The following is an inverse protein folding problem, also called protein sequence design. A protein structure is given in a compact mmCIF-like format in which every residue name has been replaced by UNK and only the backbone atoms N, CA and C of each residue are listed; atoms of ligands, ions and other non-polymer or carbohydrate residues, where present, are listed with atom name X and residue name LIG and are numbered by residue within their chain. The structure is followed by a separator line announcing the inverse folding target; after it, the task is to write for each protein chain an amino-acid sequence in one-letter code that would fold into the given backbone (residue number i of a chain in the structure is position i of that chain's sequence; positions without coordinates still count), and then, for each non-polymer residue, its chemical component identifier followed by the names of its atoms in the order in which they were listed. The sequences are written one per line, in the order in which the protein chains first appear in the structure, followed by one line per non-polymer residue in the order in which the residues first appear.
data_IF_292515333055
#
_entry.id   IF_292515333055
#
_cell.length_a   1.000
_cell.length_b   1.000
_cell.length_c   1.000
_cell.angle_alpha   90.00
_cell.angle_beta   90.00
_cell.angle_gamma   90.00
#
_symmetry.space_group_name_H-M   'P 1'
#
loop_
_entity.id
_entity.type
_entity.pdbx_description
1 polymer ?
#
# COMPACT_ATOMS: atom_id res chain seq x y z
N UNK A 1 14.55 -80.50 -5.99
CA UNK A 1 15.12 -79.28 -7.47
C UNK A 1 14.27 -78.38 -7.05
N UNK A 2 15.38 -77.49 -6.76
CA UNK A 2 14.80 -75.91 -6.37
C UNK A 2 14.21 -75.32 -7.50
N UNK A 3 13.61 -74.19 -7.27
CA UNK A 3 13.17 -73.26 -8.23
C UNK A 3 13.40 -71.78 -7.33
N UNK A 4 13.98 -70.85 -7.45
CA UNK A 4 13.92 -69.23 -6.72
C UNK A 4 13.21 -68.38 -7.58
N UNK A 5 11.75 -67.79 -7.37
CA UNK A 5 11.30 -66.83 -8.46
C UNK A 5 11.37 -65.64 -7.20
N UNK A 6 12.23 -64.84 -7.72
CA UNK A 6 12.43 -63.57 -7.00
C UNK A 6 11.32 -62.28 -7.74
N UNK A 7 10.66 -61.90 -6.85
CA UNK A 7 9.73 -60.66 -7.63
C UNK A 7 10.40 -59.67 -7.20
N UNK A 8 10.92 -58.48 -7.91
CA UNK A 8 11.13 -57.42 -7.26
C UNK A 8 9.90 -56.60 -7.69
N UNK A 9 9.35 -55.72 -7.05
CA UNK A 9 8.19 -54.74 -7.18
C UNK A 9 8.73 -53.62 -7.20
N UNK A 10 8.52 -52.84 -7.83
CA UNK A 10 9.45 -51.31 -8.20
C UNK A 10 7.94 -50.43 -7.63
N UNK A 11 7.97 -49.72 -6.80
CA UNK A 11 7.11 -49.40 -6.44
C UNK A 11 7.19 -47.48 -7.32
N UNK A 12 6.74 -47.09 -8.03
CA UNK A 12 6.24 -45.39 -8.94
C UNK A 12 5.92 -44.68 -7.87
N UNK A 13 6.44 -43.79 -7.24
CA UNK A 13 6.14 -42.67 -6.36
C UNK A 13 5.40 -41.78 -7.32
N UNK A 14 4.38 -41.46 -8.02
CA UNK A 14 3.54 -40.69 -8.78
C UNK A 14 3.32 -39.18 -6.86
N UNK A 15 4.24 -38.16 -7.47
CA UNK A 15 4.09 -36.86 -7.18
C UNK A 15 3.27 -36.25 -7.65
N UNK A 16 2.14 -36.03 -7.32
CA UNK A 16 0.85 -34.72 -7.59
C UNK A 16 1.79 -33.77 -7.46
N UNK A 17 1.74 -32.71 -8.62
CA UNK A 17 2.22 -31.41 -8.76
C UNK A 17 1.14 -30.73 -8.56
N UNK A 18 0.53 -29.98 -7.40
CA UNK A 18 -0.63 -29.06 -7.23
C UNK A 18 -0.33 -28.03 -7.87
N UNK A 19 -0.76 -27.22 -8.99
CA UNK A 19 -0.68 -26.24 -9.72
C UNK A 19 -1.30 -24.81 -8.37
N UNK A 20 -0.15 -24.39 -8.01
CA UNK A 20 -0.57 -23.46 -7.04
C UNK A 20 -1.15 -21.82 -7.80
N UNK A 21 -2.36 -22.03 -7.87
CA UNK A 21 -3.60 -21.21 -8.17
C UNK A 21 -3.12 -19.65 -8.03
N UNK A 22 -1.70 -18.93 -8.02
CA UNK A 22 -1.49 -17.63 -7.68
C UNK A 22 -2.83 -16.43 -7.96
N UNK A 23 -3.72 -16.41 -6.77
CA UNK A 23 -4.67 -15.54 -6.93
C UNK A 23 -4.05 -14.31 -8.06
N UNK A 24 -4.35 -14.10 -9.26
CA UNK A 24 -4.00 -13.00 -9.24
C UNK A 24 -4.71 -11.59 -8.86
N UNK A 25 -3.50 -10.94 -8.60
CA UNK A 25 -3.98 -9.69 -7.25
C UNK A 25 -5.33 -8.65 -8.26
N UNK A 26 -6.10 -8.43 -7.55
CA UNK A 26 -6.99 -7.55 -7.52
C UNK A 26 -6.55 -6.26 -8.11
N UNK A 27 -7.02 -5.89 -9.46
CA UNK A 27 -6.38 -4.84 -10.25
C UNK A 27 -6.32 -3.56 -9.43
N UNK A 28 -5.31 -3.34 -8.83
CA UNK A 28 -5.09 -2.70 -8.07
C UNK A 28 -4.38 -0.87 -8.85
N UNK A 29 -4.66 0.41 -8.54
CA UNK A 29 -4.56 1.83 -9.58
C UNK A 29 -3.58 2.32 -8.13
N UNK A 30 -2.57 3.19 -8.66
CA UNK A 30 -1.66 4.25 -8.02
C UNK A 30 -2.28 5.66 -8.27
N UNK A 31 -2.77 6.38 -7.34
CA UNK A 31 -3.04 7.54 -7.53
C UNK A 31 -2.85 8.55 -6.65
N UNK A 32 -2.41 9.76 -7.16
CA UNK A 32 -1.58 10.99 -6.42
C UNK A 32 -2.99 11.61 -5.81
N UNK A 33 -3.03 11.98 -4.95
CA UNK A 33 -4.24 12.88 -4.15
C UNK A 33 -3.94 13.80 -2.79
N UNK A 34 -3.64 14.90 -3.15
CA UNK A 34 -2.99 16.07 -1.59
C UNK A 34 -1.65 15.52 -1.99
N UNK A 35 -0.71 15.05 -3.14
CA UNK A 35 0.62 14.68 -2.93
C UNK A 35 1.26 13.28 -2.33
N UNK A 36 0.04 12.49 -2.10
CA UNK A 36 0.18 11.42 -1.34
C UNK A 36 -0.10 10.62 -2.52
N UNK A 37 0.67 9.07 -2.73
CA UNK A 37 0.17 8.14 -3.46
C UNK A 37 -0.29 7.52 -2.54
N UNK A 38 -1.56 6.67 -3.20
CA UNK A 38 -2.20 5.75 -2.46
C UNK A 38 -2.82 4.30 -3.38
N UNK A 39 -2.12 3.32 -3.04
CA UNK A 39 -2.63 1.94 -3.57
C UNK A 39 -4.22 2.13 -3.61
N UNK A 40 -4.91 2.05 -4.57
CA UNK A 40 -6.50 2.08 -4.72
C UNK A 40 -6.78 0.86 -5.36
N UNK A 41 -7.63 -0.28 -4.77
CA UNK A 41 -8.54 -1.61 -5.24
C UNK A 41 -9.86 -1.41 -4.89
N UNK A 42 -10.28 -2.48 -5.70
CA UNK A 42 -11.87 -2.88 -5.22
C UNK A 42 -12.69 -3.58 -4.37
N UNK A 43 -13.36 -3.57 -3.86
CA UNK A 43 -13.74 -5.06 -2.81
C UNK A 43 -15.09 -4.63 -3.09
N UNK A 44 -15.55 -6.28 -3.43
CA UNK A 44 -17.10 -6.66 -3.14
C UNK A 44 -17.37 -7.31 -2.11
N UNK A 45 -18.39 -6.45 -1.30
CA UNK A 45 -18.74 -6.41 0.21
C UNK A 45 -20.23 -5.97 0.51
N UNK A 46 -20.84 -6.40 1.58
CA UNK A 46 -21.42 -5.62 1.70
C UNK A 46 -21.46 -4.54 3.32
N UNK A 47 -22.19 -4.04 3.34
CA UNK A 47 -21.53 -3.27 4.87
C UNK A 47 -21.60 -4.19 5.96
N UNK A 48 -22.94 -4.84 5.93
CA UNK A 48 -23.46 -5.07 6.99
C UNK A 48 -22.30 -6.44 7.72
N UNK A 49 -21.38 -7.05 6.38
CA UNK A 49 -20.84 -8.29 6.53
C UNK A 49 -19.33 -7.54 6.84
N UNK A 50 -19.07 -6.64 6.55
CA UNK A 50 -17.52 -5.77 7.27
C UNK A 50 -17.54 -4.53 7.27
N UNK A 51 -17.94 -4.52 8.90
CA UNK A 51 -18.70 -2.92 8.89
C UNK A 51 -17.04 -2.05 9.24
N UNK A 52 -16.20 -2.77 9.39
CA UNK A 52 -14.81 -2.53 9.56
C UNK A 52 -13.97 -1.78 8.80
N UNK A 53 -14.79 -1.81 7.24
CA UNK A 53 -14.55 -1.58 5.85
C UNK A 53 -14.40 0.04 6.03
N UNK A 54 -15.84 0.62 6.55
CA UNK A 54 -16.25 1.51 7.10
C UNK A 54 -15.94 2.64 8.16
N UNK A 55 -15.16 1.90 8.64
CA UNK A 55 -15.03 2.46 10.23
C UNK A 55 -14.66 3.51 10.09
N UNK A 56 -14.48 4.93 10.77
CA UNK A 56 -13.55 6.26 11.68
C UNK A 56 -12.35 6.00 12.43
N UNK A 57 -11.91 6.12 12.48
CA UNK A 57 -10.58 6.12 12.68
C UNK A 57 -9.93 4.70 13.73
N UNK A 58 -8.60 4.36 13.61
CA UNK A 58 -7.47 4.21 12.43
C UNK A 58 -8.09 4.17 10.91
N UNK A 59 -8.20 5.32 10.35
CA UNK A 59 -8.85 5.38 9.46
C UNK A 59 -9.32 4.11 8.30
N UNK A 60 -10.51 3.22 8.22
CA UNK A 60 -10.40 2.41 7.47
C UNK A 60 -9.97 2.20 6.18
N UNK A 61 -10.33 1.55 5.19
CA UNK A 61 -9.80 1.20 4.20
C UNK A 61 -10.06 2.30 3.11
N UNK A 62 -11.03 3.80 3.66
CA UNK A 62 -11.03 4.64 2.40
C UNK A 62 -10.81 6.18 3.55
N UNK A 63 -9.61 6.40 2.86
CA UNK A 63 -8.87 8.15 3.28
C UNK A 63 -9.98 9.04 2.69
N UNK A 64 -10.59 8.62 2.48
CA UNK A 64 -11.77 10.26 2.19
C UNK A 64 -13.23 9.75 3.10
N UNK A 65 -13.50 9.02 3.85
CA UNK A 65 -14.52 8.91 5.03
C UNK A 65 -14.65 10.19 5.31
N UNK A 66 -15.50 10.66 5.40
CA UNK A 66 -16.45 11.77 5.71
C UNK A 66 -16.35 13.13 5.11
N UNK A 67 -15.64 12.82 3.92
CA UNK A 67 -14.79 14.13 2.92
C UNK A 67 -15.79 13.76 1.72
N UNK A 68 -16.55 14.50 1.55
CA UNK A 68 -17.68 13.71 -0.39
C UNK A 68 -16.71 14.65 -1.29
N UNK A 69 -16.21 15.65 -1.00
CA UNK A 69 -15.42 16.40 -2.14
C UNK A 69 -13.90 15.66 -2.13
N UNK A 70 -13.44 14.60 -1.51
CA UNK A 70 -11.54 13.78 -1.29
C UNK A 70 -12.36 13.05 -2.04
N UNK A 71 -13.55 12.20 -1.92
CA UNK A 71 -14.31 10.83 -2.44
C UNK A 71 -14.19 11.16 -3.88
N UNK A 72 -14.74 12.05 -4.08
CA UNK A 72 -14.98 12.64 -5.35
C UNK A 72 -13.73 12.83 -6.24
N UNK A 73 -12.68 13.37 -5.58
CA UNK A 73 -11.08 13.72 -5.87
C UNK A 73 -10.55 12.12 -6.66
N UNK A 74 -10.66 11.16 -5.51
CA UNK A 74 -10.12 9.78 -5.75
C UNK A 74 -11.12 8.79 -7.00
N UNK A 75 -12.33 9.13 -6.51
CA UNK A 75 -13.23 8.34 -7.88
C UNK A 75 -12.42 9.14 -9.65
N UNK A 76 -12.32 10.65 -9.52
CA UNK A 76 -12.04 11.27 -10.90
C UNK A 76 -10.37 10.67 -11.31
N UNK A 77 -9.50 10.75 -10.28
CA UNK A 77 -8.07 9.46 -10.11
C UNK A 77 -7.74 8.48 -10.97
N UNK A 78 -8.97 7.62 -10.25
CA UNK A 78 -9.20 6.37 -10.86
C UNK A 78 -9.63 6.13 -11.69
N UNK A 79 -11.03 7.17 -12.12
CA UNK A 79 -11.64 7.06 -13.15
C UNK A 79 -12.03 5.42 -13.98
N UNK A 80 -12.05 5.04 -15.03
CA UNK A 80 -11.94 3.80 -15.29
C UNK A 80 -11.23 2.74 -15.35
N UNK A 81 -10.05 3.09 -14.32
CA UNK A 81 -8.88 1.88 -14.38
C UNK A 81 -9.18 0.65 -13.40
N UNK A 82 -10.09 0.88 -12.54
CA UNK A 82 -10.68 -0.19 -11.81
C UNK A 82 -11.76 -1.22 -12.57
N UNK A 83 -12.42 -1.30 -13.79
CA UNK A 83 -13.37 -1.24 -14.65
C UNK A 83 -15.06 -1.03 -13.99
N UNK A 84 -15.56 -1.93 -14.48
CA UNK A 84 -16.94 -1.91 -13.81
C UNK A 84 -17.44 -2.23 -12.58
N UNK A 85 -18.49 -1.55 -11.83
CA UNK A 85 -18.62 -1.70 -9.80
C UNK A 85 -20.07 -1.69 -9.94
N UNK A 86 -20.80 -0.48 -9.62
CA UNK A 86 -22.21 -0.36 -9.45
C UNK A 86 -22.91 -0.66 -10.34
N UNK A 87 -22.60 -0.26 -11.47
CA UNK A 87 -23.21 -0.97 -12.93
C UNK A 87 -22.60 -1.25 -14.40
N UNK A 88 -22.58 -1.28 -15.44
CA UNK A 88 -21.94 -1.96 -16.64
C UNK A 88 -21.36 -0.55 -16.71
N UNK A 89 -22.29 0.87 -16.91
CA UNK A 89 -21.28 1.47 -17.60
C UNK A 89 -20.71 2.59 -16.07
N UNK A 90 -20.72 2.69 -14.92
CA UNK A 90 -20.04 2.90 -13.94
C UNK A 90 -19.13 2.12 -12.98
N UNK A 91 -18.09 2.72 -12.18
CA UNK A 91 -17.30 2.35 -11.53
C UNK A 91 -17.23 2.00 -10.56
N UNK A 92 -16.22 1.42 -9.45
CA UNK A 92 -17.07 1.27 -8.06
C UNK A 92 -17.16 2.50 -7.53
N UNK A 93 -17.77 1.72 -5.74
CA UNK A 93 -18.41 3.27 -5.38
C UNK A 93 -17.24 3.67 -4.28
N UNK A 94 -17.20 5.04 -3.98
CA UNK A 94 -16.59 6.13 -3.30
C UNK A 94 -17.06 6.07 -2.69
N UNK A 95 -17.24 5.45 -1.32
CA UNK A 95 -18.25 5.72 0.12
C UNK A 95 -17.62 6.41 0.38
N UNK A 96 -18.26 7.51 0.95
CA UNK A 96 -18.12 9.02 1.71
C UNK A 96 -18.66 8.85 3.52
N UNK A 97 -20.04 8.26 3.58
CA UNK A 97 -20.54 8.29 4.73
C UNK A 97 -21.74 7.33 4.90
N UNK A 98 -22.07 7.04 6.60
CA UNK A 98 -23.26 6.05 6.92
C UNK A 98 -24.28 7.48 6.85
N UNK A 99 -25.03 7.11 6.38
CA UNK A 99 -27.05 7.85 6.73
C UNK A 99 -27.48 6.92 7.71
N UNK A 100 -26.98 7.54 8.87
CA UNK A 100 -27.55 6.48 9.82
C UNK A 100 -28.93 6.67 10.14
N UNK A 101 -29.62 7.59 10.29
CA UNK A 101 -31.57 7.76 10.20
C UNK A 101 -32.28 6.61 8.72
N UNK A 102 -31.19 6.21 7.66
CA UNK A 102 -31.83 5.65 6.75
C UNK A 102 -30.92 4.23 6.55
N UNK A 103 -30.13 4.10 6.97
CA UNK A 103 -29.60 2.85 7.69
C UNK A 103 -28.79 2.56 6.13
N UNK A 104 -27.99 3.24 5.00
CA UNK A 104 -27.38 3.50 3.68
C UNK A 104 -26.25 4.22 4.04
N UNK A 105 -25.04 3.61 3.23
CA UNK A 105 -24.10 3.92 2.69
C UNK A 105 -23.83 5.04 1.59
N UNK A 106 -23.59 6.21 1.97
CA UNK A 106 -23.57 7.28 1.18
C UNK A 106 -22.41 7.35 -0.02
N UNK A 107 -22.31 7.38 -1.10
CA UNK A 107 -21.61 6.80 -2.39
C UNK A 107 -21.48 7.90 -3.11
N UNK A 108 -20.42 7.59 -3.77
CA UNK A 108 -20.33 8.19 -5.51
C UNK A 108 -20.03 7.14 -6.33
N UNK A 109 -20.16 7.05 -7.84
CA UNK A 109 -19.78 6.45 -8.25
C UNK A 109 -19.22 7.62 -9.75
N UNK A 110 -18.12 7.24 -10.62
CA UNK A 110 -17.87 7.74 -12.18
C UNK A 110 -18.22 6.80 -13.05
N UNK A 111 -18.80 7.43 -14.38
CA UNK A 111 -18.60 7.20 -15.58
C UNK A 111 -17.53 6.46 -16.21
N UNK A 112 -17.95 5.16 -16.53
CA UNK A 112 -16.20 4.42 -17.40
C UNK A 112 -16.16 5.08 -18.56
N UNK A 113 -16.72 6.13 -19.15
CA UNK A 113 -16.72 6.99 -20.37
C UNK A 113 -16.68 8.24 -20.58
N UNK A 114 -17.20 8.89 -19.83
CA UNK A 114 -16.99 10.15 -18.84
C UNK A 114 -16.51 10.73 -17.74
N UNK A 115 -15.60 11.38 -17.38
CA UNK A 115 -14.60 12.19 -16.40
C UNK A 115 -15.20 12.72 -15.87
N UNK A 116 -16.19 13.50 -16.46
CA UNK A 116 -17.22 14.84 -15.89
C UNK A 116 -18.27 14.14 -15.44
N UNK A 117 -18.81 12.76 -15.22
CA UNK A 117 -19.80 12.31 -14.87
C UNK A 117 -19.68 11.25 -13.62
N UNK A 118 -20.60 12.19 -12.72
CA UNK A 118 -20.60 11.44 -11.19
C UNK A 118 -21.73 11.78 -10.81
N UNK A 119 -22.22 10.49 -10.01
CA UNK A 119 -23.49 9.97 -9.31
C UNK A 119 -23.45 9.86 -8.18
N UNK A 120 -24.32 10.37 -7.17
CA UNK A 120 -24.63 10.00 -6.01
C UNK A 120 -25.17 8.63 -6.21
N UNK A 121 -24.51 7.52 -4.81
CA UNK A 121 -25.90 6.71 -4.39
C UNK A 121 -25.38 6.26 -3.64
N UNK A 122 -26.44 5.83 -3.15
CA UNK A 122 -27.02 5.00 -1.88
C UNK A 122 -26.97 3.32 -1.47
N UNK A 123 -25.86 3.20 -1.38
CA UNK A 123 -26.30 1.21 -1.33
C UNK A 123 -27.00 1.27 -0.09
N UNK A 124 -27.67 0.24 -0.43
CA UNK A 124 -28.10 -0.47 1.34
C UNK A 124 -27.08 -0.98 2.09
N UNK A 125 -27.35 -1.10 3.20
CA UNK A 125 -26.46 -2.23 4.04
C UNK A 125 -26.21 -3.99 3.79
N UNK A 126 -27.02 -4.33 3.38
CA UNK A 126 -27.25 -5.63 3.18
C UNK A 126 -27.09 -5.73 1.97
N UNK A 127 -27.09 -4.86 1.02
CA UNK A 127 -26.53 -5.15 -0.88
C UNK A 127 -25.33 -5.07 -0.58
N UNK A 128 -24.76 -6.42 -1.67
CA UNK A 128 -23.31 -6.29 -1.86
C UNK A 128 -23.14 -5.57 -3.30
N UNK A 129 -22.19 -4.91 -2.67
CA UNK A 129 -21.70 -3.43 -3.42
C UNK A 129 -19.98 -3.71 -3.81
N UNK A 130 -19.54 -3.39 -5.03
CA UNK A 130 -18.03 -3.43 -5.21
C UNK A 130 -17.34 -1.65 -4.59
N UNK A 131 -17.15 -1.60 -3.77
CA UNK A 131 -16.03 -0.55 -3.38
C UNK A 131 -14.99 0.00 -3.39
N UNK A 132 -14.82 1.18 -3.79
CA UNK A 132 -13.38 1.49 -3.72
C UNK A 132 -12.42 1.70 -2.22
N UNK A 133 -11.41 0.67 -2.54
CA UNK A 133 -10.40 0.75 -0.96
C UNK A 133 -9.23 1.55 -1.35
N UNK A 134 -8.58 2.23 -0.65
CA UNK A 134 -7.47 2.53 -0.48
C UNK A 134 -6.28 2.24 0.37
N UNK A 135 -5.53 2.29 0.34
CA UNK A 135 -4.48 1.80 1.22
C UNK A 135 -3.30 2.61 1.08
N UNK A 136 -2.98 3.31 2.14
CA UNK A 136 -2.24 4.51 2.32
C UNK A 136 -0.86 3.93 2.18
N UNK A 137 0.47 3.96 1.50
CA UNK A 137 1.55 3.73 1.22
C UNK A 137 2.32 3.43 2.81
N UNK A 138 1.81 1.86 3.08
CA UNK A 138 2.31 1.78 4.19
C UNK A 138 4.40 1.95 4.02
N UNK A 139 4.49 2.82 5.15
CA UNK A 139 5.94 3.28 5.07
C UNK A 139 6.55 1.56 4.63
N UNK A 140 7.56 1.63 3.35
CA UNK A 140 8.28 0.70 2.83
C UNK A 140 9.08 -0.05 4.20
N UNK A 141 8.41 -1.33 4.40
CA UNK A 141 9.06 -1.66 5.74
C UNK A 141 10.76 -0.60 5.57
N UNK A 142 10.73 -0.09 6.48
CA UNK A 142 12.39 1.06 6.49
C UNK A 142 13.41 -0.57 6.35
N UNK A 143 14.23 -0.69 5.12
CA UNK A 143 15.02 -1.82 4.86
C UNK A 143 16.00 -1.34 6.27
N UNK A 144 15.72 -2.66 6.88
CA UNK A 144 15.87 -3.15 8.13
C UNK A 144 17.23 -3.48 7.85
N UNK A 145 18.26 -3.46 6.65
CA UNK A 145 19.42 -3.40 6.43
C UNK A 145 19.71 -1.92 6.66
N UNK A 146 19.71 -1.90 8.20
CA UNK A 146 20.74 -1.73 9.33
C UNK A 146 21.46 -3.00 9.41
N UNK A 147 22.09 -3.58 8.04
CA UNK A 147 23.15 -4.70 7.89
C UNK A 147 23.90 -4.88 7.18
N UNK A 148 24.36 -3.61 6.30
CA UNK A 148 25.10 -4.37 5.67
C UNK A 148 26.00 -2.78 5.27
N UNK A 149 26.09 -1.56 6.02
CA UNK A 149 27.08 -0.74 6.07
C UNK A 149 28.02 -0.55 7.58
N UNK A 150 27.70 -1.18 8.37
CA UNK A 150 28.77 -1.62 9.15
C UNK A 150 29.99 -2.19 9.53
N UNK A 151 30.50 -2.39 7.85
CA UNK A 151 31.83 -3.03 7.93
C UNK A 151 32.74 -2.24 7.00
N UNK A 152 33.45 -1.53 6.90
CA UNK A 152 34.03 -0.55 6.22
C UNK A 152 35.06 0.56 7.01
N UNK A 153 34.57 1.02 7.95
CA UNK A 153 35.60 2.74 8.17
C UNK A 153 36.62 2.68 9.80
N UNK A 154 36.73 1.28 10.19
CA UNK A 154 37.54 1.51 11.25
C UNK A 154 38.87 0.78 11.46
N UNK A 155 39.60 1.60 10.21
CA UNK A 155 40.79 0.93 10.31
C UNK A 155 41.85 2.21 9.06
N UNK A 156 41.61 3.38 9.75
CA UNK A 156 43.32 4.19 8.99
C UNK A 156 43.25 5.46 9.84
N UNK A 157 43.59 5.65 11.31
CA UNK A 157 44.05 5.59 12.55
C UNK A 157 45.48 4.63 12.82
N UNK A 158 46.39 4.91 12.11
CA UNK A 158 48.13 4.82 12.49
C UNK A 158 48.53 4.92 11.58
N UNK A 159 49.37 5.87 11.42
CA UNK A 159 51.10 6.64 11.82
C UNK A 159 51.14 7.94 12.30
N UNK A 160 51.51 7.99 13.67
CA UNK A 160 52.43 8.63 14.12
C UNK A 160 53.88 9.01 13.50
N UNK A 161 54.01 9.96 13.12
CA UNK A 161 55.32 10.47 12.75
C UNK A 161 55.13 11.89 13.55
N UNK A 162 55.46 11.51 14.91
CA UNK A 162 57.07 11.62 15.11
C UNK A 162 57.20 13.54 15.38
N UNK A 163 57.03 14.47 16.51
CA UNK A 163 57.85 15.04 16.77
C UNK A 163 59.16 15.87 15.75
N UNK A 164 58.78 16.90 15.41
CA UNK A 164 59.77 18.33 14.82
C UNK A 164 59.37 19.67 16.05
N UNK A 165 60.21 19.68 16.82
CA UNK A 165 60.63 20.91 17.23
C UNK A 165 60.83 22.01 16.57
N UNK A 166 60.02 23.06 17.48
CA UNK A 166 60.97 24.29 16.23
C UNK A 166 59.96 25.44 15.91
N UNK A 167 59.27 26.28 17.16
CA UNK A 167 59.99 27.82 17.88
C UNK A 167 60.00 28.50 16.74
N UNK A 168 59.10 30.06 17.33
CA UNK A 168 59.33 31.04 17.35
C UNK A 168 58.43 32.32 17.93
N UNK A 169 58.97 32.63 19.05
CA UNK A 169 57.16 33.54 20.06
C UNK A 169 57.69 34.80 18.90
N UNK A 170 56.41 35.46 18.37
CA UNK A 170 55.95 36.55 17.74
C UNK A 170 55.29 37.27 19.05
N UNK A 171 55.82 38.58 19.98
CA UNK A 171 55.26 38.95 20.22
C UNK A 171 54.48 40.52 19.43
N UNK A 172 53.12 40.61 19.12
CA UNK A 172 52.69 42.04 19.58
C UNK A 172 51.02 42.16 20.02
N UNK A 173 51.82 43.31 21.01
CA UNK A 173 50.69 44.42 21.40
C UNK A 173 50.07 44.92 20.91
N UNK A 174 48.90 45.34 20.47
CA UNK A 174 48.65 46.72 20.75
C UNK A 174 47.08 47.12 21.34
N UNK A 175 47.09 48.45 22.24
CA UNK A 175 45.67 48.41 23.01
C UNK A 175 45.23 49.45 21.94
N UNK A 176 43.79 49.56 22.25
CA UNK A 176 42.42 50.60 22.37
C UNK A 176 42.15 51.58 21.19
N UNK A 177 40.81 51.55 21.34
CA UNK A 177 39.97 53.01 20.76
C UNK A 177 38.63 52.02 21.56
N UNK A 178 38.07 52.72 22.68
CA UNK A 178 37.41 54.33 22.71
C UNK A 178 36.42 54.28 22.27
#
# INVERSE_FOLDING_TARGET
MSGLTRLAAVALLGGALLPCLTASPAAAVVVTVGGTSYDVSALTISSNSQPSAFALPPLGQMPWWGDDNLASEFATQVFNQLGAGWDADYGPVFAHALDTPMNQVLGLTSSLTDLNDQIDVTPSLTTTTRYAIAVAPVPLPLPLLGAAAGLGWSRQLRRTRLVSSGGFPGQHNNPGKA
#
